data_IF_898698625851
#
_entry.id   IF_898698625851
#
_cell.length_a   1.000
_cell.length_b   1.000
_cell.length_c   1.000
_cell.angle_alpha   90.00
_cell.angle_beta   90.00
_cell.angle_gamma   90.00
#
_symmetry.space_group_name_H-M   'P 1'
#
loop_
_entity.id
_entity.type
_entity.pdbx_description
1 polymer ?
#
# COMPACT_ATOMS: atom_id res chain seq x y z
N UNK A 1 -10.46 8.82 -21.13
CA UNK A 1 -9.87 7.91 -20.82
C UNK A 1 -9.54 7.26 -19.07
N UNK A 2 -10.96 6.79 -18.98
CA UNK A 2 -11.06 6.58 -17.49
C UNK A 2 -10.73 5.48 -16.53
N UNK A 3 -9.13 5.26 -16.69
CA UNK A 3 -9.17 4.33 -15.86
C UNK A 3 -9.08 4.37 -14.15
N UNK A 4 -9.03 5.51 -13.90
CA UNK A 4 -8.92 6.29 -12.76
C UNK A 4 -9.60 5.80 -11.61
N UNK A 5 -11.24 5.37 -12.27
CA UNK A 5 -11.93 5.04 -11.66
C UNK A 5 -12.01 3.79 -11.04
N UNK A 6 -11.50 2.54 -11.44
CA UNK A 6 -11.16 1.22 -11.74
C UNK A 6 -10.23 1.14 -10.56
N UNK A 7 -9.15 1.70 -10.50
CA UNK A 7 -7.87 2.12 -9.32
C UNK A 7 -8.74 2.84 -8.01
N UNK A 8 -9.29 3.93 -7.70
CA UNK A 8 -9.98 4.41 -6.94
C UNK A 8 -10.89 3.24 -6.57
N UNK A 9 -11.41 2.57 -7.15
CA UNK A 9 -12.50 1.96 -6.42
C UNK A 9 -12.06 0.56 -5.85
N UNK A 10 -10.67 -0.11 -6.40
CA UNK A 10 -9.81 -1.20 -6.25
C UNK A 10 -9.03 -0.44 -4.43
N UNK A 11 -9.16 0.45 -4.29
CA UNK A 11 -8.00 1.26 -3.06
C UNK A 11 -8.92 1.52 -2.09
N UNK A 12 -10.59 1.82 -2.56
CA UNK A 12 -11.55 1.91 -1.45
C UNK A 12 -11.87 0.30 -0.57
N UNK A 13 -11.57 -0.65 -1.57
CA UNK A 13 -11.97 -2.14 -2.02
C UNK A 13 -10.84 -2.58 -0.63
N UNK A 14 -9.54 -2.23 -0.78
CA UNK A 14 -8.57 -2.73 -0.56
C UNK A 14 -9.09 -2.29 1.55
N UNK A 15 -9.11 -0.31 1.65
CA UNK A 15 -9.01 0.13 2.20
C UNK A 15 -10.74 -0.47 3.63
N UNK A 16 -11.77 -0.84 3.14
CA UNK A 16 -12.77 -1.56 3.60
C UNK A 16 -12.72 -2.76 3.79
N UNK A 17 -11.90 -3.35 3.13
CA UNK A 17 -11.95 -4.82 3.40
C UNK A 17 -11.50 -5.26 4.54
N UNK A 18 -9.86 -4.66 4.74
CA UNK A 18 -8.63 -5.31 5.34
C UNK A 18 -8.61 -5.24 6.86
N UNK A 19 -9.68 -4.27 7.28
CA UNK A 19 -10.21 -4.85 8.46
C UNK A 19 -10.95 -5.77 8.90
N UNK A 20 -12.25 -5.76 8.01
CA UNK A 20 -13.23 -7.23 8.10
C UNK A 20 -12.61 -8.67 8.36
N UNK A 21 -11.58 -8.58 6.99
CA UNK A 21 -11.56 -10.08 6.92
C UNK A 21 -9.79 -10.17 7.68
N UNK A 22 -9.48 -9.72 8.68
CA UNK A 22 -8.18 -10.05 9.60
C UNK A 22 -8.72 -11.48 10.53
N UNK A 23 -9.61 -11.67 10.95
CA UNK A 23 -9.98 -12.42 11.67
C UNK A 23 -9.81 -13.41 11.44
N UNK A 24 -10.28 -14.01 10.09
CA UNK A 24 -10.85 -15.32 9.60
C UNK A 24 -9.39 -15.95 8.48
N UNK A 25 -9.22 -17.03 8.58
CA UNK A 25 -8.11 -18.08 7.88
C UNK A 25 -9.10 -17.58 6.22
N UNK A 26 -9.90 -17.57 5.86
CA UNK A 26 -10.27 -16.99 4.50
C UNK A 26 -10.22 -15.48 4.21
N UNK A 27 -10.00 -14.80 5.47
CA UNK A 27 -9.70 -13.29 4.88
C UNK A 27 -8.30 -12.96 4.77
N UNK A 28 -7.28 -14.09 5.06
CA UNK A 28 -5.97 -14.11 4.33
C UNK A 28 -6.45 -13.90 2.79
N UNK A 29 -6.77 -14.92 2.68
CA UNK A 29 -6.50 -15.06 1.20
C UNK A 29 -7.19 -13.95 0.15
N UNK A 30 -8.59 -13.51 1.22
CA UNK A 30 -9.06 -12.44 0.44
C UNK A 30 -8.12 -11.23 0.63
N UNK A 31 -7.51 -11.03 1.81
CA UNK A 31 -6.29 -10.16 1.09
C UNK A 31 -5.36 -10.02 0.25
N UNK A 32 -4.88 -11.28 0.62
CA UNK A 32 -3.94 -11.60 -0.99
C UNK A 32 -4.56 -11.33 -2.52
N UNK A 33 -5.46 -11.42 -2.76
CA UNK A 33 -6.69 -11.38 -3.61
C UNK A 33 -6.95 -10.16 -3.82
N UNK A 34 -7.14 -9.19 -3.01
CA UNK A 34 -7.78 -7.42 -3.10
C UNK A 34 -6.45 -7.05 -3.58
N UNK A 35 -5.44 -7.63 -3.29
CA UNK A 35 -3.68 -6.83 -3.38
C UNK A 35 -3.95 -6.72 -4.91
N UNK A 36 -3.92 -8.17 -5.44
CA UNK A 36 -3.52 -8.85 -6.63
C UNK A 36 -4.50 -7.55 -7.38
N UNK A 37 -5.72 -7.33 -7.25
CA UNK A 37 -7.04 -6.83 -7.83
C UNK A 37 -6.27 -5.29 -7.98
N UNK A 38 -5.55 -4.87 -7.06
CA UNK A 38 -4.91 -3.58 -6.66
C UNK A 38 -3.73 -3.40 -7.99
N UNK A 39 -3.14 -4.31 -7.69
CA UNK A 39 -2.05 -4.68 -9.37
C UNK A 39 -2.16 -4.39 -10.84
N UNK A 40 -3.55 -5.00 -10.39
CA UNK A 40 -4.04 -5.12 -12.10
C UNK A 40 -4.45 -4.11 -11.98
N UNK A 41 -5.29 -3.47 -11.29
CA UNK A 41 -6.28 -2.04 -11.46
C UNK A 41 -4.37 -0.72 -11.89
N UNK A 42 -3.53 -0.75 -11.27
CA UNK A 42 -2.45 -0.18 -11.24
C UNK A 42 -2.06 -0.47 -13.25
N UNK A 43 -1.87 -1.60 -13.48
CA UNK A 43 -1.32 -2.12 -14.72
C UNK A 43 -2.46 -1.43 -15.59
N UNK A 44 -3.41 -1.36 -15.58
CA UNK A 44 -4.66 -0.51 -16.25
C UNK A 44 -4.71 0.87 -16.31
N UNK A 45 -4.12 1.79 -15.67
CA UNK A 45 -3.23 2.93 -15.23
C UNK A 45 -2.09 3.56 -16.15
N UNK A 46 -1.35 2.52 -16.23
CA UNK A 46 0.27 2.48 -16.63
C UNK A 46 -0.03 2.21 -18.22
N UNK A 47 -0.51 0.92 -18.38
CA UNK A 47 -1.09 0.92 -19.89
C UNK A 47 0.09 -0.73 -19.87
N UNK A 48 -0.09 -1.53 -20.86
CA UNK A 48 1.74 -2.10 -21.08
C UNK A 48 2.29 -2.15 -22.10
N UNK A 49 3.22 -1.29 -21.09
CA UNK A 49 4.10 -0.11 -21.74
C UNK A 49 5.49 -1.31 -21.62
N UNK A 50 6.69 -1.93 -21.69
CA UNK A 50 7.57 -2.80 -21.69
C UNK A 50 8.57 -2.68 -19.77
N UNK A 51 8.20 -1.35 -19.46
CA UNK A 51 8.72 -0.65 -18.13
C UNK A 51 7.72 -1.63 -17.20
N UNK A 52 6.33 -0.78 -17.47
CA UNK A 52 5.11 -1.72 -16.70
C UNK A 52 5.31 -3.32 -16.80
N UNK A 53 5.55 -4.14 -17.75
CA UNK A 53 5.28 -5.45 -17.75
C UNK A 53 6.55 -5.90 -17.03
N UNK A 54 8.09 -5.46 -17.09
CA UNK A 54 9.03 -5.68 -16.18
C UNK A 54 8.73 -5.54 -14.87
N UNK A 55 8.29 -4.73 -14.17
CA UNK A 55 8.18 -4.32 -13.23
C UNK A 55 6.88 -5.77 -12.58
N UNK A 56 5.15 -5.53 -13.32
CA UNK A 56 4.51 -6.10 -12.67
C UNK A 56 4.61 -7.47 -12.94
N UNK A 57 5.21 -8.18 -13.81
CA UNK A 57 5.10 -9.50 -13.47
C UNK A 57 6.17 -10.36 -12.56
N UNK A 58 7.23 -9.93 -12.04
CA UNK A 58 8.03 -10.38 -11.00
C UNK A 58 6.79 -9.78 -9.55
N UNK A 59 5.96 -8.73 -9.44
CA UNK A 59 5.08 -8.62 -8.13
C UNK A 59 4.39 -9.28 -8.19
N UNK A 60 3.88 -10.27 -9.96
CA UNK A 60 2.41 -10.87 -9.38
C UNK A 60 3.41 -11.96 -9.45
N UNK A 61 4.28 -12.56 -9.66
CA UNK A 61 4.67 -13.71 -9.18
C UNK A 61 4.91 -13.87 -8.01
N UNK A 62 5.90 -13.05 -6.97
CA UNK A 62 5.62 -12.68 -5.77
C UNK A 62 4.60 -12.88 -4.79
N UNK A 63 3.50 -11.86 -5.60
CA UNK A 63 2.00 -11.66 -4.52
C UNK A 63 1.54 -13.46 -4.68
N UNK A 64 1.70 -13.83 -5.80
CA UNK A 64 1.07 -15.68 -6.00
C UNK A 64 1.50 -17.19 -5.05
N UNK A 65 3.41 -16.50 -5.21
CA UNK A 65 3.87 -17.27 -4.35
C UNK A 65 3.60 -17.21 -2.95
N UNK A 66 3.47 -15.66 -2.28
CA UNK A 66 2.86 -15.91 -1.09
C UNK A 66 1.41 -15.69 -0.76
N UNK A 67 0.61 -16.03 -1.97
CA UNK A 67 -0.66 -16.98 -1.43
C UNK A 67 -0.44 -18.57 -0.72
N UNK A 68 1.14 -19.34 -1.49
CA UNK A 68 0.83 -20.30 -1.07
C UNK A 68 2.16 -20.78 -0.22
N UNK A 69 3.09 -19.95 0.10
CA UNK A 69 4.13 -19.86 1.20
C UNK A 69 4.11 -18.81 2.32
N UNK A 70 4.22 -19.06 3.51
CA UNK A 70 4.21 -17.88 4.99
C UNK A 70 5.41 -17.70 5.31
N UNK A 71 6.21 -18.39 4.12
CA UNK A 71 7.49 -17.55 4.52
C UNK A 71 7.84 -16.14 4.53
N UNK A 72 8.66 -15.87 5.50
CA UNK A 72 9.15 -14.19 5.62
C UNK A 72 9.55 -13.93 4.58
N UNK A 73 10.53 -14.47 4.31
CA UNK A 73 11.32 -14.34 3.10
C UNK A 73 10.74 -13.56 1.70
N UNK A 74 9.15 -14.52 1.78
CA UNK A 74 8.67 -14.38 0.14
C UNK A 74 7.71 -13.72 0.65
N UNK A 75 7.23 -13.01 1.55
CA UNK A 75 6.55 -12.09 2.23
C UNK A 75 7.33 -10.55 2.21
N UNK A 76 8.14 -10.38 2.42
CA UNK A 76 9.33 -9.84 2.17
C UNK A 76 9.44 -9.35 0.74
N UNK A 77 9.55 -10.03 0.51
CA UNK A 77 10.02 -9.93 -1.53
C UNK A 77 8.84 -9.33 -2.08
N UNK A 78 7.09 -10.11 -1.67
CA UNK A 78 6.14 -9.61 -2.20
C UNK A 78 5.98 -7.60 -1.89
N UNK A 79 5.84 -7.78 -0.55
CA UNK A 79 5.60 -6.88 -0.18
C UNK A 79 6.81 -5.60 -0.82
N UNK A 80 7.96 -5.62 -1.06
CA UNK A 80 9.22 -5.23 -1.44
C UNK A 80 8.28 -4.89 -2.95
N UNK A 81 8.18 -6.09 -3.78
CA UNK A 81 8.08 -5.61 -5.33
C UNK A 81 6.74 -4.97 -5.00
N UNK A 82 5.75 -4.75 -4.42
CA UNK A 82 4.51 -4.16 -4.23
C UNK A 82 4.87 -2.53 -4.16
N UNK A 83 5.92 -2.49 -3.29
CA UNK A 83 5.99 -0.98 -3.24
C UNK A 83 6.88 -0.11 -4.49
N UNK A 84 7.74 -0.84 -5.28
CA UNK A 84 8.31 -0.72 -6.20
C UNK A 84 7.38 -0.10 -6.93
N UNK A 85 6.45 -1.41 -7.52
CA UNK A 85 5.16 -1.32 -8.81
C UNK A 85 4.37 -0.07 -8.13
N UNK A 86 4.50 0.01 -7.03
CA UNK A 86 3.10 0.97 -6.51
C UNK A 86 4.17 2.83 -6.82
N UNK A 87 5.05 2.69 -6.24
CA UNK A 87 5.59 3.80 -6.74
C UNK A 87 6.24 4.46 -8.06
N UNK A 88 6.23 3.52 -9.29
CA UNK A 88 6.26 3.79 -10.38
C UNK A 88 4.77 4.08 -10.78
N UNK A 89 3.74 2.88 -10.21
CA UNK A 89 2.62 3.96 -10.89
C UNK A 89 1.78 5.63 -10.41
N UNK A 90 2.14 5.42 -9.34
CA UNK A 90 2.11 6.92 -8.29
C UNK A 90 3.17 7.53 -9.53
N UNK A 91 4.39 7.70 -9.54
CA UNK A 91 5.13 8.91 -10.83
C UNK A 91 4.43 8.92 -11.91
N UNK A 92 4.10 7.47 -12.46
CA UNK A 92 3.34 7.76 -13.79
C UNK A 92 1.66 8.60 -13.80
N UNK A 93 1.23 8.62 -12.99
CA UNK A 93 -0.02 9.10 -12.67
C UNK A 93 0.23 10.43 -12.72
N UNK A 94 1.13 10.95 -11.52
CA UNK A 94 1.70 12.53 -11.09
C UNK A 94 2.27 13.45 -12.13
N UNK A 95 2.75 12.59 -12.96
CA UNK A 95 3.30 12.96 -14.56
C UNK A 95 2.23 13.44 -15.59
N UNK A 96 1.53 12.24 -15.50
CA UNK A 96 0.07 12.75 -16.40
C UNK A 96 -0.94 13.75 -15.67
N UNK A 97 -1.06 13.84 -14.42
CA UNK A 97 -1.97 15.19 -13.84
C UNK A 97 -1.37 16.16 -13.92
N UNK A 98 0.61 16.05 -13.75
CA UNK A 98 0.95 17.39 -13.86
C UNK A 98 0.78 17.65 -15.33
N UNK A 99 0.76 17.12 -16.56
CA UNK A 99 1.09 17.17 -17.54
C UNK A 99 -0.50 17.97 -18.35
N UNK A 100 -1.63 17.81 -17.43
CA UNK A 100 -3.03 18.25 -18.34
C UNK A 100 -3.28 19.74 -18.02
N UNK A 101 -3.18 19.96 -19.29
CA UNK A 101 -3.77 21.59 -19.73
C UNK A 101 -4.95 22.45 -18.60
N UNK A 102 -5.94 21.15 -19.00
CA UNK A 102 -7.41 22.00 -18.21
C UNK A 102 -7.39 20.65 -16.99
N UNK A 103 -7.57 21.35 -15.94
CA UNK A 103 -8.78 20.99 -14.38
C UNK A 103 -10.00 20.33 -14.99
N UNK A 104 -10.07 18.98 -15.14
CA UNK A 104 -11.63 17.76 -15.47
C UNK A 104 -11.77 17.58 -14.89
N UNK A 105 -12.94 16.88 -14.22
CA UNK A 105 -13.11 15.96 -13.15
C UNK A 105 -12.11 14.57 -13.27
N UNK A 106 -11.55 14.27 -14.18
CA UNK A 106 -10.41 13.13 -14.61
C UNK A 106 -9.51 13.19 -14.28
N UNK A 107 -9.29 14.67 -14.08
CA UNK A 107 -7.21 15.24 -13.80
C UNK A 107 -7.49 15.44 -12.01
N UNK A 108 -8.95 15.25 -11.34
CA UNK A 108 -9.20 15.57 -9.82
C UNK A 108 -9.18 14.33 -9.59
N UNK A 109 -10.10 13.00 -10.21
CA UNK A 109 -9.68 11.99 -9.76
C UNK A 109 -8.24 11.38 -9.97
N UNK A 110 -7.64 11.78 -10.83
CA UNK A 110 -6.36 10.87 -11.08
C UNK A 110 -5.37 11.85 -9.60
N UNK A 111 -5.42 13.03 -9.31
CA UNK A 111 -4.91 13.41 -7.96
C UNK A 111 -5.31 12.91 -7.06
N UNK A 112 -6.55 12.56 -6.28
CA UNK A 112 -7.05 11.59 -5.33
C UNK A 112 -6.25 10.28 -5.30
N UNK A 113 -6.19 9.77 -6.40
CA UNK A 113 -5.58 8.31 -6.46
C UNK A 113 -4.14 8.63 -6.65
N UNK A 114 -3.71 9.43 -7.20
CA UNK A 114 -1.96 9.59 -6.98
C UNK A 114 -2.12 9.77 -5.15
N UNK A 115 -2.76 10.43 -4.53
CA UNK A 115 -2.85 10.92 -2.99
C UNK A 115 -3.07 9.30 -2.66
N UNK A 116 -3.68 8.71 -2.75
CA UNK A 116 -4.23 7.42 -2.30
C UNK A 116 -3.50 6.14 -2.18
N UNK A 117 -2.87 5.96 -3.15
CA UNK A 117 -1.77 5.55 -3.88
C UNK A 117 -0.31 5.85 -3.19
N UNK A 118 -0.13 7.07 -2.84
CA UNK A 118 1.46 7.30 -1.75
C UNK A 118 0.58 7.12 -0.53
N UNK A 119 -0.08 6.90 -0.16
CA UNK A 119 -0.47 6.23 1.06
C UNK A 119 -0.44 4.69 1.03
N UNK A 120 -0.56 3.96 0.43
CA UNK A 120 -0.34 2.88 -0.32
C UNK A 120 1.25 2.81 0.00
N UNK A 121 1.74 3.44 -0.40
CA UNK A 121 3.33 3.60 -0.59
C UNK A 121 4.04 3.54 0.82
N UNK A 122 3.53 4.50 1.73
CA UNK A 122 4.20 4.79 2.88
C UNK A 122 3.42 3.19 4.03
N UNK A 123 2.57 2.67 3.68
CA UNK A 123 2.23 1.58 4.50
C UNK A 123 3.12 0.38 4.40
N UNK A 124 3.30 0.08 2.93
CA UNK A 124 4.43 -0.85 2.52
C UNK A 124 5.77 -0.33 3.13
N UNK A 125 6.04 0.65 3.02
CA UNK A 125 7.47 1.26 3.90
C UNK A 125 7.56 0.46 5.16
N UNK A 126 6.25 0.98 5.54
CA UNK A 126 6.14 0.97 7.05
C UNK A 126 6.00 -0.97 7.80
N UNK A 127 5.37 -1.38 6.56
CA UNK A 127 5.45 -2.91 6.79
C UNK A 127 6.92 -3.74 6.27
N UNK A 128 7.78 -2.88 5.68
CA UNK A 128 9.16 -3.56 5.12
C UNK A 128 9.86 -3.25 6.37
N UNK A 129 10.06 -2.29 7.55
CA UNK A 129 10.61 -1.39 8.65
C UNK A 129 10.38 -2.83 9.48
N UNK A 130 8.99 -2.95 9.18
CA UNK A 130 8.12 -4.06 10.93
C UNK A 130 8.90 -5.25 10.06
N UNK A 131 9.07 -5.88 9.28
CA UNK A 131 9.55 -7.08 9.08
C UNK A 131 10.47 -7.39 9.08
N UNK A 132 12.09 -6.12 8.89
CA UNK A 132 13.20 -6.25 9.17
C UNK A 132 13.10 -5.87 10.68
N UNK A 133 12.68 -5.45 11.46
CA UNK A 133 12.69 -4.93 12.46
C UNK A 133 11.37 -5.32 12.95
N UNK A 134 11.58 -6.53 13.72
CA UNK A 134 10.15 -6.83 14.92
C UNK A 134 9.93 -5.62 15.63
N UNK A 135 9.19 -5.34 16.12
CA UNK A 135 8.28 -4.45 16.98
C UNK A 135 8.93 -3.10 17.03
N UNK A 136 9.50 -2.51 15.96
CA UNK A 136 9.62 -1.10 15.23
C UNK A 136 8.41 -0.29 15.44
N UNK A 137 6.97 -1.17 15.58
CA UNK A 137 5.62 0.15 15.73
C UNK A 137 4.83 -0.74 17.12
N UNK A 138 4.21 0.02 17.59
CA UNK A 138 3.32 -0.34 18.58
C UNK A 138 2.11 -0.36 18.54
N UNK A 139 1.90 -1.67 17.96
CA UNK A 139 0.31 -1.96 17.64
C UNK A 139 -0.58 -2.71 18.42
N UNK A 140 -2.19 -1.97 18.76
CA UNK A 140 -2.74 -3.04 19.45
C UNK A 140 -2.67 -4.06 19.61
N UNK A 141 -2.88 -5.27 20.36
CA UNK A 141 -2.76 -6.80 20.34
C UNK A 141 -4.34 -6.87 19.26
N UNK A 142 -5.33 -6.16 19.87
CA UNK A 142 -6.52 -6.42 18.96
C UNK A 142 -6.64 -6.16 17.73
N UNK A 143 -5.63 -4.88 17.05
CA UNK A 143 -5.56 -4.81 15.63
C UNK A 143 -4.91 -5.68 14.93
N UNK A 144 -3.94 -6.31 15.65
CA UNK A 144 -3.08 -8.22 15.07
C UNK A 144 -4.03 -8.96 14.77
N UNK A 145 -4.49 -9.65 13.14
CA UNK A 145 -5.03 -10.93 12.74
C UNK A 145 -4.16 -11.56 13.10
N UNK A 146 -4.88 -12.93 13.61
CA UNK A 146 -4.20 -14.27 13.84
C UNK A 146 -2.84 -14.31 13.15
N UNK A 147 -2.31 -13.85 12.12
CA UNK A 147 -1.17 -13.88 11.42
C UNK A 147 -0.09 -13.07 11.75
N UNK A 148 -0.38 -12.42 12.77
CA UNK A 148 0.17 -11.31 13.07
C UNK A 148 0.68 -9.75 11.91
N UNK A 149 -0.26 -9.95 10.76
CA UNK A 149 -0.25 -9.32 9.34
C UNK A 149 -0.09 -8.17 10.09
N UNK A 150 0.82 -6.99 9.96
CA UNK A 150 0.58 -5.74 10.26
C UNK A 150 0.30 -4.75 9.60
N UNK A 151 -0.54 -4.76 8.30
CA UNK A 151 -0.88 -4.20 7.12
C UNK A 151 -1.89 -3.53 7.68
N UNK A 152 -3.22 -3.92 7.97
CA UNK A 152 -4.26 -2.84 8.48
C UNK A 152 -3.89 -1.51 9.00
N UNK A 153 -3.17 -2.26 10.44
CA UNK A 153 -2.57 -1.55 11.58
C UNK A 153 -1.67 -0.18 10.38
N UNK A 154 -0.85 -0.41 9.89
CA UNK A 154 0.21 0.37 9.12
C UNK A 154 -0.21 1.35 8.14
N UNK A 155 -1.57 0.40 7.29
CA UNK A 155 -1.95 1.31 6.33
C UNK A 155 -2.68 2.55 7.45
N UNK A 156 -3.34 2.46 8.39
CA UNK A 156 -4.45 3.34 9.15
C UNK A 156 -3.25 4.50 9.60
N UNK A 157 -1.94 3.75 9.93
CA UNK A 157 -1.26 4.85 10.86
C UNK A 157 -0.49 5.67 9.30
N UNK A 158 -0.61 5.43 8.18
CA UNK A 158 0.01 5.65 6.61
C UNK A 158 -0.93 7.10 6.63
N UNK A 159 -2.00 7.02 6.30
CA UNK A 159 -2.92 7.77 6.00
C UNK A 159 -3.35 8.94 7.41
N UNK A 160 -3.61 8.12 8.70
CA UNK A 160 -3.33 9.26 9.85
C UNK A 160 -2.46 10.14 10.01
N UNK A 161 -1.50 9.72 9.16
CA UNK A 161 0.21 10.82 9.28
C UNK A 161 -0.01 11.67 8.35
N UNK A 162 0.02 10.85 6.77
CA UNK A 162 -0.82 11.74 5.54
C UNK A 162 -1.44 12.60 5.80
N UNK A 163 -2.92 12.64 6.65
CA UNK A 163 -4.03 13.09 6.95
C UNK A 163 -3.38 14.26 8.36
N UNK A 164 -2.05 14.25 8.38
CA UNK A 164 -1.50 14.74 10.10
C UNK A 164 -2.26 15.02 11.10
N UNK A 165 -3.64 13.83 11.56
CA UNK A 165 -4.31 13.64 12.30
C UNK A 165 -3.66 12.80 13.12
N UNK A 166 -2.70 12.35 13.40
CA UNK A 166 -2.17 11.54 14.52
C UNK A 166 -2.85 11.48 15.98
N UNK A 167 -4.27 10.25 15.79
CA UNK A 167 -4.35 9.89 16.99
C UNK A 167 -3.48 9.52 17.94
N UNK A 168 -2.39 8.57 17.65
CA UNK A 168 -1.63 7.91 18.38
C UNK A 168 -1.95 6.45 18.43
N UNK A 169 -3.19 5.67 18.56
CA UNK A 169 -3.36 4.54 18.87
C UNK A 169 -2.24 3.62 17.61
N UNK A 170 -1.46 3.81 17.07
CA UNK A 170 -0.18 3.06 16.33
C UNK A 170 0.62 4.27 16.33
N UNK A 171 1.66 3.81 16.72
CA UNK A 171 2.83 4.52 16.83
C UNK A 171 4.25 4.04 16.76
N UNK A 172 5.44 4.89 16.50
CA UNK A 172 6.73 4.31 16.65
C UNK A 172 7.04 3.70 17.68
N UNK A 173 8.32 2.60 17.68
CA UNK A 173 8.31 2.29 18.79
C UNK A 173 9.65 2.83 19.78
N UNK A 174 10.53 3.00 18.30
CA UNK A 174 11.90 3.95 18.40
C UNK A 174 11.98 4.99 17.87
N UNK A 175 13.24 6.23 18.23
CA UNK A 175 13.43 7.32 18.05
C UNK A 175 13.87 7.10 16.58
N UNK A 176 14.43 6.06 15.73
CA UNK A 176 14.79 6.00 14.57
C UNK A 176 13.94 6.15 13.82
N UNK A 177 13.10 4.96 14.00
CA UNK A 177 11.81 4.73 13.07
C UNK A 177 11.15 6.67 13.46
N UNK A 178 10.92 7.29 14.16
CA UNK A 178 10.53 8.63 14.54
C UNK A 178 11.04 9.63 13.26
N UNK A 179 12.16 9.61 12.97
CA UNK A 179 12.65 10.15 11.78
C UNK A 179 12.51 10.04 10.76
N UNK A 180 11.53 9.44 10.40
CA UNK A 180 11.08 8.56 8.97
C UNK A 180 9.46 9.82 9.20
N UNK A 181 8.92 10.24 10.44
CA UNK A 181 8.11 10.54 10.60
C UNK A 181 7.71 12.40 11.16
N UNK A 182 8.93 12.56 11.29
CA UNK A 182 9.04 13.95 11.51
C UNK A 182 10.98 14.32 12.10
N UNK A 183 10.76 15.54 11.26
CA UNK A 183 11.86 16.25 11.61
C UNK A 183 11.92 16.97 12.46
N UNK A 184 11.65 17.60 14.01
CA UNK A 184 12.64 18.20 14.39
C UNK A 184 12.49 17.73 15.60
N UNK A 185 13.83 17.88 16.54
CA UNK A 185 14.35 18.08 18.00
C UNK A 185 14.07 18.99 18.50
N UNK A 186 13.16 19.75 19.79
CA UNK A 186 13.72 20.46 20.39
C UNK A 186 12.71 19.89 21.90
#
# INVERSE_FOLDING_TARGET
MPGFSFLLAGIFAELIVAPFFGRTSGGIVAARAITGILVLAGLSVVGLGRPALVLFIPTLIAQVLAIFSTAPSVTVAATTARCVFLCYVVGVIVWHVSKARTVTVDTIAGATCAYMLLGLVWASLYQLVEYVRPSSFLIPSGWLPANRNPQAALTYFSFVTLATVGYGDVRPADVDVGGLCVTSPS
#
